data_IF_886630556312
#
_entry.id   IF_886630556312
#
_cell.length_a   1.000
_cell.length_b   1.000
_cell.length_c   1.000
_cell.angle_alpha   90.00
_cell.angle_beta   90.00
_cell.angle_gamma   90.00
#
_symmetry.space_group_name_H-M   'P 1'
#
loop_
_entity.id
_entity.type
_entity.pdbx_description
1 polymer ?
#
# COMPACT_ATOMS: atom_id res chain seq x y z
N UNK A 1 -15.56 -9.37 -2.86
CA UNK A 1 -14.40 -8.15 -3.54
C UNK A 1 -13.16 -7.99 -3.82
N UNK A 2 -12.52 -8.37 -4.29
CA UNK A 2 -10.81 -8.16 -4.48
C UNK A 2 -10.03 -7.07 -4.05
N UNK A 3 -8.61 -6.68 -4.62
CA UNK A 3 -8.50 -5.32 -4.66
C UNK A 3 -8.34 -4.81 -5.47
N UNK A 4 -8.78 -3.22 -5.74
CA UNK A 4 -8.97 -2.41 -6.58
C UNK A 4 -7.69 -1.06 -6.28
N UNK A 5 -6.71 -1.04 -7.09
CA UNK A 5 -6.22 -0.06 -7.20
C UNK A 5 -6.52 1.00 -7.82
N UNK A 6 -6.51 2.63 -7.69
CA UNK A 6 -6.65 3.89 -8.05
C UNK A 6 -5.81 4.43 -8.22
N UNK A 7 -4.94 4.78 -9.28
CA UNK A 7 -3.65 5.70 -9.48
C UNK A 7 -4.34 6.95 -9.78
N UNK A 8 -3.86 8.15 -8.88
CA UNK A 8 -4.28 9.34 -8.34
C UNK A 8 -3.36 10.37 -8.87
N UNK A 9 -1.98 9.80 -9.65
CA UNK A 9 -0.63 10.88 -9.81
C UNK A 9 0.70 9.82 -10.11
N UNK A 10 0.83 10.32 -11.55
CA UNK A 10 2.27 9.59 -12.03
C UNK A 10 3.60 10.27 -12.85
N UNK A 11 3.79 12.04 -11.62
CA UNK A 11 4.75 12.15 -11.81
C UNK A 11 5.62 12.09 -10.81
N UNK A 12 6.96 11.86 -10.92
CA UNK A 12 8.26 12.58 -10.03
C UNK A 12 8.45 13.69 -9.79
N UNK A 13 8.75 14.11 -8.39
CA UNK A 13 8.97 15.40 -8.08
C UNK A 13 8.14 16.98 -8.50
N UNK A 14 7.33 17.01 -9.21
CA UNK A 14 6.28 18.00 -9.28
C UNK A 14 5.18 17.74 -10.06
N UNK A 15 4.51 18.08 -10.55
CA UNK A 15 3.25 17.86 -11.32
C UNK A 15 3.69 18.53 -12.59
N UNK A 16 2.89 17.71 -13.64
CA UNK A 16 3.09 18.50 -15.25
C UNK A 16 2.00 18.71 -15.91
N UNK A 17 2.02 18.95 -16.79
CA UNK A 17 0.51 19.09 -17.53
C UNK A 17 -0.32 17.91 -18.09
N UNK A 18 -0.06 16.82 -17.88
CA UNK A 18 -0.44 15.86 -18.06
C UNK A 18 -0.42 14.86 -16.55
N UNK A 19 0.18 14.90 -15.64
CA UNK A 19 0.64 14.29 -14.68
C UNK A 19 0.79 14.79 -13.58
N UNK A 20 -0.09 14.53 -12.45
CA UNK A 20 0.01 14.71 -11.21
C UNK A 20 0.82 13.88 -10.24
N UNK A 21 1.68 14.84 -8.79
CA UNK A 21 2.14 14.06 -8.34
C UNK A 21 1.79 13.03 -7.45
N UNK A 22 2.77 11.88 -6.38
CA UNK A 22 2.06 10.81 -6.44
C UNK A 22 0.96 10.74 -5.35
N UNK A 23 0.35 9.84 -5.14
CA UNK A 23 -0.82 9.46 -4.69
C UNK A 23 -1.95 8.44 -5.16
N UNK A 24 -2.35 7.26 -4.26
CA UNK A 24 -2.47 6.02 -4.84
C UNK A 24 -3.66 6.02 -3.86
N UNK A 25 -4.86 4.75 -4.21
CA UNK A 25 -5.82 4.46 -3.10
C UNK A 25 -6.20 3.45 -3.39
N UNK A 26 -6.08 2.08 -2.24
CA UNK A 26 -6.13 0.54 -2.64
C UNK A 26 -7.38 0.48 -2.11
N UNK A 27 -8.51 -0.20 -2.50
CA UNK A 27 -10.02 -0.29 -2.00
C UNK A 27 -9.93 -1.67 -1.79
N UNK A 28 -10.73 -2.19 -0.92
CA UNK A 28 -11.02 -3.45 -0.20
C UNK A 28 -12.69 -3.82 0.45
N UNK A 29 -12.62 -5.02 0.81
CA UNK A 29 -14.48 -4.99 1.45
C UNK A 29 -14.24 -4.36 2.53
N UNK A 30 -13.40 -4.40 3.36
CA UNK A 30 -13.26 -3.14 4.29
C UNK A 30 -13.23 -2.37 4.87
N UNK A 31 -12.30 -1.16 3.90
CA UNK A 31 -11.89 -0.17 3.42
C UNK A 31 -11.35 0.45 2.42
N UNK A 32 -10.69 1.40 2.72
CA UNK A 32 -9.32 2.01 1.41
C UNK A 32 -8.25 2.25 2.70
N UNK A 33 -7.26 2.39 2.00
CA UNK A 33 -5.86 1.95 2.17
C UNK A 33 -5.65 3.47 1.15
N UNK A 34 -4.86 4.78 1.51
CA UNK A 34 -4.22 5.34 0.63
C UNK A 34 -2.94 5.53 0.57
N UNK A 35 -1.87 5.50 -0.09
CA UNK A 35 -1.19 5.62 -0.55
C UNK A 35 0.12 6.91 -0.98
N UNK A 36 0.41 7.06 -0.38
CA UNK A 36 1.13 9.19 -0.35
C UNK A 36 -0.50 10.06 -0.27
N UNK A 37 -0.28 11.21 -0.28
CA UNK A 37 -0.97 12.20 -1.06
C UNK A 37 -0.24 13.49 -1.01
N UNK A 38 0.65 13.79 -1.93
CA UNK A 38 1.03 14.64 -2.78
C UNK A 38 0.25 15.73 -2.83
N UNK A 39 0.75 17.19 -3.27
CA UNK A 39 -0.09 18.42 -3.19
C UNK A 39 -1.15 18.25 -4.58
N UNK A 40 -2.24 18.81 -3.83
CA UNK A 40 -3.43 18.71 -5.29
C UNK A 40 -4.16 17.41 -4.75
N UNK A 41 -3.57 16.35 -3.83
CA UNK A 41 -4.58 15.14 -3.60
C UNK A 41 -6.17 15.14 -3.48
N UNK A 42 -6.54 16.27 -2.50
CA UNK A 42 -7.99 16.54 -2.33
C UNK A 42 -8.70 16.84 -3.63
N UNK A 43 -8.20 17.17 -4.62
CA UNK A 43 -8.62 17.74 -5.94
C UNK A 43 -8.52 16.28 -6.73
N UNK A 44 -7.79 15.49 -7.06
CA UNK A 44 -7.80 14.55 -7.46
C UNK A 44 -8.81 13.24 -6.90
N UNK A 45 -8.34 13.32 -6.22
CA UNK A 45 -9.61 12.21 -4.87
C UNK A 45 -10.76 12.76 -5.20
N UNK A 46 -11.23 14.30 -5.03
CA UNK A 46 -12.47 14.37 -5.54
C UNK A 46 -13.25 13.88 -6.53
N UNK A 47 -12.13 13.99 -7.79
CA UNK A 47 -12.06 13.91 -9.61
C UNK A 47 -12.49 12.52 -9.84
N UNK A 48 -11.49 11.28 -8.76
CA UNK A 48 -11.79 10.08 -9.15
C UNK A 48 -13.20 9.73 -8.77
N UNK A 49 -13.53 10.31 -7.31
CA UNK A 49 -14.94 10.11 -6.44
C UNK A 49 -16.11 10.33 -7.63
N UNK A 50 -15.86 11.14 -8.20
CA UNK A 50 -17.26 11.60 -9.23
C UNK A 50 -16.88 10.74 -10.97
N UNK A 51 -16.09 10.52 -10.97
CA UNK A 51 -15.78 9.69 -12.17
C UNK A 51 -16.64 7.61 -11.99
N UNK A 52 -16.47 7.31 -10.94
CA UNK A 52 -16.66 6.59 -10.21
C UNK A 52 -18.48 6.63 -9.52
N UNK A 53 -18.51 7.90 -9.52
CA UNK A 53 -20.05 7.96 -9.48
C UNK A 53 -20.89 7.88 -10.38
N UNK A 54 -20.26 8.58 -11.40
CA UNK A 54 -21.21 8.52 -13.12
C UNK A 54 -20.91 7.03 -13.90
N UNK A 55 -19.65 6.45 -13.60
CA UNK A 55 -19.45 5.63 -14.36
C UNK A 55 -19.71 3.54 -13.99
N UNK A 56 -19.49 3.70 -12.48
CA UNK A 56 -19.66 2.74 -11.83
C UNK A 56 -20.69 2.35 -10.66
N UNK A 57 -21.11 1.39 -10.06
CA UNK A 57 -22.20 0.96 -9.66
C UNK A 57 -21.66 1.45 -7.92
N UNK A 58 -21.02 2.13 -7.33
CA UNK A 58 -20.59 2.26 -6.23
C UNK A 58 -19.27 3.27 -6.47
N UNK A 59 -19.34 4.08 -4.76
CA UNK A 59 -18.76 5.40 -5.47
C UNK A 59 -17.36 5.09 -3.74
N UNK A 60 -16.12 6.21 -4.33
CA UNK A 60 -15.33 6.10 -3.66
C UNK A 60 -16.08 6.89 -2.25
N UNK A 61 -15.78 6.45 -0.81
CA UNK A 61 -16.63 7.53 0.17
C UNK A 61 -15.08 7.95 1.18
N UNK A 62 -14.62 8.96 1.93
CA UNK A 62 -13.90 9.38 2.28
C UNK A 62 -14.09 8.98 4.02
N UNK A 63 -15.25 9.30 4.02
CA UNK A 63 -15.79 8.04 5.68
C UNK A 63 -15.23 6.28 5.58
N UNK A 64 -14.45 5.93 4.14
CA UNK A 64 -14.20 4.12 4.08
C UNK A 64 -12.66 4.30 4.03
N UNK A 65 -11.93 5.49 4.05
CA UNK A 65 -10.52 5.60 4.33
C UNK A 65 -10.65 5.60 5.59
N UNK A 66 -9.39 4.20 5.68
CA UNK A 66 -8.89 3.59 7.23
C UNK A 66 -7.77 4.08 7.64
N UNK A 67 -6.91 4.18 6.57
CA UNK A 67 -5.49 4.20 6.86
C UNK A 67 -4.76 5.51 5.85
N UNK A 68 -4.23 6.62 5.81
CA UNK A 68 -2.91 7.06 4.91
C UNK A 68 -1.62 6.39 4.97
N UNK A 69 -0.96 5.56 4.23
CA UNK A 69 0.39 5.65 4.19
C UNK A 69 1.10 6.12 3.23
N UNK A 70 2.39 7.16 4.18
CA UNK A 70 3.52 7.68 3.49
C UNK A 70 4.43 6.53 3.25
N UNK A 71 4.86 7.05 2.13
CA UNK A 71 5.65 6.37 1.86
C UNK A 71 7.46 6.54 2.22
N UNK A 72 7.54 7.83 2.10
CA UNK A 72 8.18 8.37 2.27
C UNK A 72 8.28 10.45 2.65
N UNK A 73 9.43 11.03 3.13
CA UNK A 73 8.57 12.18 3.56
C UNK A 73 9.07 13.20 2.44
N UNK A 74 9.13 13.57 0.98
CA UNK A 74 9.83 14.22 0.20
C UNK A 74 7.90 14.75 -0.03
N UNK A 75 7.70 16.14 -0.40
CA UNK A 75 6.67 17.28 -0.64
C UNK A 75 5.59 16.06 -1.74
N UNK A 76 6.27 15.57 -2.78
CA UNK A 76 5.83 15.34 -3.85
C UNK A 76 4.46 14.16 -3.54
N UNK A 77 5.20 13.61 -1.87
CA UNK A 77 4.45 12.34 -1.63
C UNK A 77 3.62 12.91 -0.37
N UNK A 78 3.43 14.00 -0.04
CA UNK A 78 3.47 14.54 1.43
C UNK A 78 2.48 16.04 1.73
N UNK A 79 2.93 16.37 1.30
CA UNK A 79 2.14 18.18 0.95
C UNK A 79 0.63 18.31 0.69
N UNK A 80 -0.03 17.21 0.21
CA UNK A 80 -1.56 17.34 0.30
C UNK A 80 -2.33 16.68 1.59
N UNK A 81 -1.35 16.11 2.16
CA UNK A 81 -2.21 15.44 3.55
C UNK A 81 -3.04 16.27 4.42
N UNK A 82 -2.57 17.85 4.78
CA UNK A 82 -2.74 18.69 5.71
C UNK A 82 -4.64 19.23 5.34
N UNK A 83 -4.15 19.36 4.38
CA UNK A 83 -5.48 20.46 3.30
C UNK A 83 -6.57 19.06 3.26
N UNK A 84 -6.31 17.52 2.67
CA UNK A 84 -7.09 16.68 2.98
C UNK A 84 -7.55 16.43 4.24
N UNK A 85 -6.86 16.22 5.20
CA UNK A 85 -7.66 15.86 6.59
C UNK A 85 -8.85 17.09 7.02
N UNK A 86 -8.59 18.42 6.71
CA UNK A 86 -9.17 19.56 6.82
C UNK A 86 -10.77 19.45 6.19
N UNK A 87 -10.52 18.48 4.80
CA UNK A 87 -11.65 18.36 3.91
C UNK A 87 -12.50 17.55 4.38
N UNK A 88 -11.91 16.07 4.83
CA UNK A 88 -12.43 15.22 5.53
C UNK A 88 -13.35 15.46 6.11
N UNK A 89 -12.70 16.63 7.47
CA UNK A 89 -13.73 17.69 9.04
C UNK A 89 -14.55 17.92 8.19
N UNK A 90 -14.83 18.62 7.00
CA UNK A 90 -15.78 19.61 6.25
C UNK A 90 -16.64 18.64 6.13
N UNK A 91 -16.01 17.20 5.70
CA UNK A 91 -17.53 16.17 5.17
C UNK A 91 -18.06 15.87 6.16
N UNK A 92 -17.72 16.26 7.40
CA UNK A 92 -18.37 15.85 8.74
C UNK A 92 -17.77 13.80 9.24
N UNK A 93 -16.72 13.65 8.67
CA UNK A 93 -15.94 12.51 8.83
C UNK A 93 -15.95 12.14 10.52
N UNK A 94 -16.39 11.16 11.10
CA UNK A 94 -16.52 10.81 12.67
C UNK A 94 -15.26 9.09 12.47
N UNK A 95 -15.23 8.47 11.65
CA UNK A 95 -14.21 7.16 12.01
C UNK A 95 -13.03 7.51 11.96
N UNK A 96 -12.62 6.99 12.82
CA UNK A 96 -11.00 6.75 13.21
C UNK A 96 -10.15 6.86 11.91
N UNK A 97 -8.98 7.36 11.47
CA UNK A 97 -7.91 7.34 10.60
C UNK A 97 -6.51 6.82 11.30
N UNK A 98 -6.11 5.63 10.90
CA UNK A 98 -4.65 6.29 11.34
C UNK A 98 -3.93 6.66 9.93
N UNK A 99 -2.82 7.13 10.28
CA UNK A 99 -1.63 8.30 9.46
C UNK A 99 -0.32 6.82 9.54
N UNK A 100 0.18 6.73 8.82
CA UNK A 100 1.66 5.91 9.41
C UNK A 100 2.80 6.07 8.07
N UNK A 101 3.83 5.92 8.45
CA UNK A 101 4.89 6.34 7.87
C UNK A 101 5.93 5.91 7.95
N UNK A 102 7.21 5.82 7.42
CA UNK A 102 8.79 5.10 7.87
C UNK A 102 9.51 6.36 8.44
N UNK A 103 10.68 6.26 9.45
CA UNK A 103 11.42 7.27 10.30
C UNK A 103 12.37 6.45 10.32
N UNK A 104 13.85 7.18 10.75
CA UNK A 104 14.86 5.53 11.08
C UNK A 104 15.08 5.45 12.96
N UNK A 105 15.65 4.14 12.90
CA UNK A 105 16.02 4.09 14.25
C UNK A 105 16.44 4.65 15.77
N UNK A 106 17.29 5.75 14.88
CA UNK A 106 17.61 6.79 15.85
C UNK A 106 16.60 7.86 16.09
N UNK A 107 15.89 8.40 15.13
CA UNK A 107 14.41 9.01 15.62
C UNK A 107 13.65 8.46 16.36
N UNK A 108 13.21 7.15 16.19
CA UNK A 108 12.51 6.43 16.82
C UNK A 108 13.04 6.72 18.60
N UNK A 109 14.10 6.59 18.95
CA UNK A 109 15.04 6.68 19.77
C UNK A 109 14.82 7.82 20.23
N UNK A 110 15.17 8.92 20.01
CA UNK A 110 14.81 10.15 20.39
C UNK A 110 13.48 10.82 20.44
N UNK A 111 12.34 10.02 20.04
CA UNK A 111 11.27 10.67 20.54
C UNK A 111 10.58 9.79 21.46
N UNK A 112 11.11 8.28 21.47
CA UNK A 112 10.50 8.23 22.79
C UNK A 112 11.28 8.23 24.40
N UNK A 113 12.77 8.78 23.81
CA UNK A 113 13.09 9.48 25.20
C UNK A 113 12.94 11.00 25.34
N UNK A 114 12.14 11.82 24.39
CA UNK A 114 12.11 13.20 24.55
C UNK A 114 13.42 13.74 24.01
N UNK A 115 14.10 13.47 23.76
CA UNK A 115 15.40 14.02 23.27
C UNK A 115 15.44 14.88 21.98
N UNK A 116 17.06 15.82 21.72
CA UNK A 116 16.57 16.10 20.18
C UNK A 116 16.69 15.26 19.23
N UNK A 117 16.43 15.36 18.36
CA UNK A 117 16.50 14.69 16.82
C UNK A 117 18.07 14.19 17.12
N UNK A 118 18.40 13.63 16.06
CA UNK A 118 19.72 13.18 15.57
C UNK A 118 19.97 14.55 14.24
N UNK A 119 21.16 15.06 14.45
CA UNK A 119 21.58 16.14 13.42
C UNK A 119 21.34 15.83 11.98
N UNK A 120 21.72 14.41 11.71
CA UNK A 120 21.72 13.91 10.40
C UNK A 120 20.03 13.68 10.52
N UNK A 121 19.25 14.13 10.89
CA UNK A 121 17.21 13.67 10.44
C UNK A 121 17.41 14.63 9.04
N UNK A 122 16.99 14.50 7.92
CA UNK A 122 16.71 15.04 6.97
C UNK A 122 15.24 15.58 7.45
N UNK A 123 15.49 17.19 6.49
CA UNK A 123 14.42 18.19 6.89
C UNK A 123 13.04 17.69 6.25
N UNK A 124 12.64 16.70 5.30
CA UNK A 124 11.85 16.26 4.81
C UNK A 124 11.34 15.09 5.65
N UNK A 125 11.91 14.28 6.98
CA UNK A 125 11.64 13.57 7.82
C UNK A 125 10.01 13.32 8.15
N UNK A 126 9.43 11.97 8.49
CA UNK A 126 7.82 12.69 8.66
C UNK A 126 7.98 13.10 10.01
N UNK A 127 8.61 12.89 11.06
CA UNK A 127 8.65 13.23 12.44
C UNK A 127 8.51 14.59 12.72
N UNK A 128 9.28 15.31 12.26
CA UNK A 128 9.64 16.74 11.42
C UNK A 128 8.15 17.60 10.95
N UNK A 129 7.26 16.46 9.86
CA UNK A 129 6.56 17.33 8.69
C UNK A 129 4.82 16.80 9.88
N UNK A 130 4.98 15.80 10.53
CA UNK A 130 3.85 16.02 12.23
C UNK A 130 3.88 16.74 12.45
N UNK A 131 5.01 16.86 13.60
CA UNK A 131 4.91 18.04 14.29
C UNK A 131 4.65 19.50 13.60
N UNK A 132 5.04 19.58 12.88
CA UNK A 132 4.53 20.86 11.86
C UNK A 132 2.95 21.23 11.15
N UNK A 133 2.29 19.88 11.17
CA UNK A 133 1.09 19.50 10.90
C UNK A 133 0.43 19.59 11.94
N UNK A 134 0.79 18.90 13.16
CA UNK A 134 -0.23 19.49 14.43
C UNK A 134 -0.36 20.91 14.69
N UNK A 135 1.13 21.24 14.59
CA UNK A 135 0.70 23.30 14.77
C UNK A 135 -0.03 24.12 14.16
N UNK A 136 -0.79 23.14 12.76
CA UNK A 136 -1.61 23.65 11.94
C UNK A 136 -2.82 23.12 12.10
N UNK A 137 -3.08 22.80 13.22
CA UNK A 137 -4.25 21.99 13.24
C UNK A 137 -4.62 20.48 13.05
N UNK A 138 -3.77 20.12 12.16
CA UNK A 138 -3.94 18.50 12.17
C UNK A 138 -3.82 17.32 13.42
N UNK A 139 -4.74 18.08 14.24
CA UNK A 139 -4.92 17.13 15.43
C UNK A 139 -6.48 16.84 15.44
N UNK A 140 -6.38 15.71 16.15
CA UNK A 140 -7.88 15.07 16.60
C UNK A 140 -9.39 16.33 17.08
N UNK A 141 -8.63 17.14 17.95
CA UNK A 141 -9.56 17.77 18.73
C UNK A 141 -9.72 19.24 17.42
N UNK A 142 -8.88 19.52 16.76
CA UNK A 142 -9.19 20.33 16.21
C UNK A 142 -9.69 20.29 14.37
N UNK A 143 -9.44 18.49 14.36
CA UNK A 143 -10.25 18.13 13.15
C UNK A 143 -11.83 17.40 13.02
N UNK A 144 -11.91 17.32 14.70
CA UNK A 144 -13.48 16.56 15.01
C UNK A 144 -13.57 15.17 14.46
N UNK A 145 -12.36 14.40 14.31
CA UNK A 145 -12.40 12.92 14.48
C UNK A 145 -11.29 12.87 14.88
N UNK A 146 -11.11 11.08 14.96
CA UNK A 146 -9.55 10.44 15.66
C UNK A 146 -9.20 10.65 14.89
N UNK A 147 -7.69 10.77 14.65
CA UNK A 147 -6.58 10.27 13.75
C UNK A 147 -5.36 10.00 14.78
N UNK A 148 -5.41 8.87 14.41
CA UNK A 148 -4.05 7.79 15.11
C UNK A 148 -2.43 8.46 14.24
N UNK A 149 -1.64 8.84 14.81
CA UNK A 149 -0.23 9.59 13.90
C UNK A 149 0.70 8.31 14.34
N UNK A 150 1.27 7.80 13.50
CA UNK A 150 2.65 6.51 13.69
C UNK A 150 3.62 6.77 12.74
N UNK A 151 4.53 6.70 13.62
CA UNK A 151 5.70 6.51 12.58
C UNK A 151 6.62 5.27 13.23
N UNK A 152 7.54 4.37 11.95
CA UNK A 152 8.49 3.27 12.49
C UNK A 152 9.47 3.24 12.02
N UNK A 153 10.74 2.88 12.62
CA UNK A 153 11.80 1.97 11.32
C UNK A 153 11.41 0.93 10.89
N UNK A 154 11.29 0.98 9.53
CA UNK A 154 10.36 -0.66 9.16
C UNK A 154 11.24 -1.58 8.99
N UNK A 155 12.54 -1.68 9.11
CA UNK A 155 13.71 -2.50 9.28
C UNK A 155 13.99 -3.00 10.17
N UNK A 156 13.62 -2.46 11.53
CA UNK A 156 13.66 -2.92 12.78
C UNK A 156 12.34 -3.39 13.39
N UNK A 157 11.25 -3.07 12.63
CA UNK A 157 10.34 -3.59 13.30
C UNK A 157 9.53 -2.72 14.56
N UNK A 158 10.20 -1.03 14.98
CA UNK A 158 9.96 -0.10 15.58
C UNK A 158 9.61 0.74 15.53
N UNK A 159 8.04 0.41 16.29
CA UNK A 159 6.63 1.67 15.89
C UNK A 159 6.31 2.61 16.86
N UNK A 160 6.46 3.39 16.42
CA UNK A 160 5.91 4.96 17.98
C UNK A 160 4.63 5.63 17.23
N UNK A 161 3.13 6.01 18.54
CA UNK A 161 2.39 7.11 18.29
C UNK A 161 2.86 8.00 18.70
N UNK A 162 2.07 8.87 18.17
CA UNK A 162 1.88 10.33 18.95
C UNK A 162 0.77 10.02 19.57
N UNK A 163 0.77 10.38 20.82
CA UNK A 163 -0.82 10.68 21.75
C UNK A 163 -0.63 12.45 21.53
N UNK A 164 -1.90 12.78 20.39
CA UNK A 164 -1.95 14.38 20.31
C UNK A 164 -2.09 14.75 21.38
N UNK A 165 -3.25 14.47 22.49
CA UNK A 165 -3.71 14.69 23.83
C UNK A 165 -3.08 15.31 25.14
N UNK A 166 -2.02 14.40 24.78
CA UNK A 166 -0.99 14.37 25.81
C UNK A 166 0.53 15.26 25.34
N UNK A 167 0.68 15.00 23.87
CA UNK A 167 2.05 15.28 23.61
C UNK A 167 3.44 14.05 23.72
N UNK A 168 2.73 12.73 24.69
CA UNK A 168 3.43 12.28 24.38
C UNK A 168 3.58 11.21 23.48
N UNK A 169 4.78 10.92 23.31
CA UNK A 169 5.42 9.41 22.43
C UNK A 169 5.11 7.85 23.06
N UNK A 170 4.71 6.70 22.32
CA UNK A 170 4.00 5.67 22.73
C UNK A 170 4.67 4.76 22.07
N UNK A 171 5.75 3.83 22.69
CA UNK A 171 5.76 2.21 21.96
C UNK A 171 5.14 1.35 21.66
N UNK A 172 4.90 1.47 20.46
CA UNK A 172 4.07 0.06 19.98
C UNK A 172 4.61 -1.27 19.81
N UNK A 173 4.24 -2.65 19.81
CA UNK A 173 4.45 -3.49 20.18
C UNK A 173 4.87 -4.55 18.88
N UNK A 174 4.02 -3.35 17.74
CA UNK A 174 4.25 -3.48 16.15
C UNK A 174 3.65 -2.98 15.50
N UNK A 175 3.89 -3.04 14.20
CA UNK A 175 2.80 -2.12 12.95
C UNK A 175 1.70 -2.26 13.25
N UNK A 176 0.94 -1.17 13.67
CA UNK A 176 -0.84 -1.10 13.90
C UNK A 176 -1.01 -1.41 12.38
N UNK A 177 -2.45 -1.72 12.46
CA UNK A 177 -3.64 -2.30 11.50
C UNK A 177 -4.89 -1.46 11.46
N UNK A 178 -5.93 -0.65 10.43
CA UNK A 178 -6.65 -0.25 10.79
C UNK A 178 -8.14 -0.94 11.51
N UNK A 179 -8.35 -0.58 12.63
CA UNK A 179 -9.14 -0.93 13.55
C UNK A 179 -10.06 -2.02 12.81
N UNK A 180 -10.85 -1.77 12.14
CA UNK A 180 -11.96 -2.81 11.75
C UNK A 180 -11.68 -3.43 10.38
N UNK A 181 -10.23 -3.68 10.24
CA UNK A 181 -9.69 -4.41 9.49
C UNK A 181 -9.65 -6.01 10.26
N UNK A 182 -10.16 -7.09 9.45
CA UNK A 182 -9.62 -8.22 10.12
C UNK A 182 -9.05 -9.19 9.16
N UNK A 183 -10.04 -9.03 7.75
CA UNK A 183 -9.32 -10.29 6.61
C UNK A 183 -8.25 -9.33 5.90
N UNK A 184 -7.99 -8.22 5.93
CA UNK A 184 -6.98 -7.84 5.31
C UNK A 184 -6.13 -6.46 6.48
N UNK A 185 -4.50 -6.93 5.60
CA UNK A 185 -3.80 -6.02 6.42
C UNK A 185 -2.55 -5.01 5.54
N UNK A 186 -1.92 -4.00 5.69
CA UNK A 186 -1.18 -3.50 5.69
C UNK A 186 0.02 -3.76 5.62
N UNK A 187 1.27 -3.69 5.13
CA UNK A 187 2.66 -4.10 5.73
C UNK A 187 3.90 -3.23 4.90
N UNK A 188 4.57 -2.40 5.83
CA UNK A 188 5.34 -1.74 5.28
C UNK A 188 6.58 -2.54 4.85
N UNK A 189 6.78 -2.42 4.11
CA UNK A 189 8.60 -3.29 3.24
C UNK A 189 10.10 -2.10 3.23
N UNK A 190 10.89 -1.98 3.84
CA UNK A 190 12.07 -1.54 3.94
C UNK A 190 11.88 -1.28 2.45
N UNK A 191 12.31 -0.03 2.19
CA UNK A 191 12.91 0.43 0.36
C UNK A 191 14.35 1.19 0.42
N UNK A 192 14.84 1.34 -0.59
CA UNK A 192 16.17 1.86 0.08
C UNK A 192 15.81 3.56 -0.78
N UNK A 193 15.80 4.67 -0.53
CA UNK A 193 15.98 6.01 -0.92
C UNK A 193 17.04 7.54 -0.29
N UNK A 194 16.90 8.21 -0.44
CA UNK A 194 17.79 9.03 0.08
C UNK A 194 17.31 9.39 1.27
N UNK A 195 16.20 9.24 1.81
CA UNK A 195 15.96 9.21 3.12
C UNK A 195 14.87 8.11 3.82
N UNK A 196 14.22 7.92 4.78
CA UNK A 196 13.60 6.85 5.44
C UNK A 196 12.46 6.67 4.53
N UNK A 197 12.47 5.49 4.17
CA UNK A 197 11.57 5.17 3.19
C UNK A 197 10.37 3.79 3.19
N UNK A 198 9.46 3.18 3.02
CA UNK A 198 9.38 2.15 2.21
C UNK A 198 8.42 2.10 1.40
N UNK A 199 7.66 0.78 0.84
CA UNK A 199 7.10 0.24 -0.07
C UNK A 199 5.84 -0.17 1.06
N UNK A 200 4.79 -0.01 0.67
CA UNK A 200 3.38 -0.23 0.92
C UNK A 200 2.59 -2.01 0.46
N UNK A 201 2.55 -2.56 1.59
CA UNK A 201 1.57 -4.28 0.66
C UNK A 201 0.37 -4.44 1.28
N UNK A 202 -0.64 -4.16 0.98
CA UNK A 202 -2.04 -4.57 1.04
C UNK A 202 -2.36 -5.99 0.58
N UNK A 203 -2.57 -6.71 1.37
CA UNK A 203 -2.78 -7.90 1.50
C UNK A 203 -4.39 -8.52 2.12
N UNK A 204 -4.95 -9.40 1.49
CA UNK A 204 -5.93 -10.36 2.07
C UNK A 204 -5.40 -11.74 3.15
N UNK A 205 -5.10 -11.71 4.35
CA UNK A 205 -4.81 -12.91 5.29
C UNK A 205 -5.42 -13.98 4.33
N UNK A 206 -4.37 -15.12 4.44
CA UNK A 206 -4.47 -16.07 4.25
C UNK A 206 -5.94 -17.01 5.11
N UNK A 207 -6.26 -17.92 4.13
CA UNK A 207 -7.44 -18.67 4.95
C UNK A 207 -7.27 -19.86 4.48
N UNK A 208 -7.18 -20.92 5.65
CA UNK A 208 -7.52 -22.36 5.19
C UNK A 208 -8.76 -22.43 4.47
N UNK A 209 -8.59 -23.57 3.42
CA UNK A 209 -9.10 -23.85 2.03
C UNK A 209 -10.68 -24.09 3.03
N UNK A 210 -11.62 -24.01 2.11
CA UNK A 210 -13.37 -24.55 2.46
C UNK A 210 -13.10 -25.43 3.08
N UNK A 211 -13.46 -25.81 4.31
CA UNK A 211 -14.46 -27.00 5.17
C UNK A 211 -15.41 -28.37 4.41
N UNK A 212 -14.54 -29.42 4.01
CA UNK A 212 -15.67 -30.33 3.77
C UNK A 212 -16.28 -30.71 4.57
N UNK A 213 -17.41 -30.22 4.90
CA UNK A 213 -18.81 -30.17 5.90
C UNK A 213 -19.50 -31.56 5.26
N UNK A 214 -19.64 -32.04 4.11
CA UNK A 214 -19.92 -32.89 3.43
C UNK A 214 -19.36 -34.22 3.76
N UNK A 215 -17.98 -34.52 3.12
CA UNK A 215 -17.41 -35.79 4.08
C UNK A 215 -17.32 -35.96 5.59
N UNK A 216 -17.34 -34.29 6.27
CA UNK A 216 -17.16 -34.72 7.72
C UNK A 216 -18.71 -35.18 8.17
N UNK A 217 -19.81 -34.88 7.50
CA UNK A 217 -20.96 -35.46 8.08
C UNK A 217 -21.08 -37.04 7.21
N UNK A 218 -20.92 -37.56 6.18
CA UNK A 218 -20.35 -38.62 5.83
C UNK A 218 -19.71 -39.71 6.47
N UNK A 219 -19.06 -38.89 7.71
CA UNK A 219 -17.76 -39.99 8.45
C UNK A 219 -18.76 -39.86 9.88
N UNK A 220 -19.94 -39.81 10.19
CA UNK A 220 -20.46 -39.24 11.48
C UNK A 220 -19.60 -38.48 12.01
N UNK A 221 -19.18 -37.57 12.01
CA UNK A 221 -18.50 -36.64 12.67
C UNK A 221 -19.44 -35.99 13.88
N UNK A 222 -18.96 -35.58 15.09
CA UNK A 222 -19.85 -35.07 15.61
C UNK A 222 -19.52 -33.29 15.82
N UNK A 223 -20.16 -32.40 16.40
CA UNK A 223 -20.23 -30.95 16.01
C UNK A 223 -18.88 -30.86 17.15
N UNK A 224 -17.85 -31.41 17.54
CA UNK A 224 -16.53 -31.29 18.03
C UNK A 224 -15.80 -31.47 17.70
N UNK A 225 -15.62 -32.70 17.17
CA UNK A 225 -14.97 -33.13 15.81
C UNK A 225 -14.73 -32.26 14.49
N UNK A 226 -15.79 -32.08 14.37
CA UNK A 226 -15.72 -31.07 12.99
C UNK A 226 -15.03 -29.34 13.33
N UNK A 227 -15.47 -28.80 14.74
CA UNK A 227 -14.76 -28.09 14.87
C UNK A 227 -13.26 -27.96 14.86
N UNK A 228 -12.47 -29.11 15.56
CA UNK A 228 -11.21 -29.76 15.97
C UNK A 228 -10.27 -29.55 14.22
N UNK A 229 -11.17 -30.58 13.61
CA UNK A 229 -10.62 -30.61 11.98
C UNK A 229 -10.97 -29.26 11.28
N UNK A 230 -11.97 -28.35 11.74
CA UNK A 230 -11.56 -27.22 11.12
C UNK A 230 -10.88 -25.96 11.49
N UNK A 231 -10.54 -25.93 12.76
CA UNK A 231 -9.29 -25.91 13.38
C UNK A 231 -7.98 -26.07 13.25
N UNK A 232 -8.20 -26.79 12.23
CA UNK A 232 -6.72 -27.75 11.78
C UNK A 232 -6.49 -28.71 12.85
N UNK A 233 -6.52 -29.04 13.55
CA UNK A 233 -6.30 -29.72 14.70
C UNK A 233 -6.75 -31.47 13.91
N UNK A 234 -5.64 -32.16 13.92
CA UNK A 234 -6.04 -34.01 13.53
C UNK A 234 -7.03 -34.48 15.00
N UNK A 235 -7.58 -35.23 14.57
CA UNK A 235 -8.49 -36.23 15.91
C UNK A 235 -8.21 -37.61 15.54
N UNK A 236 -8.71 -38.18 16.13
CA UNK A 236 -9.18 -39.62 16.79
C UNK A 236 -10.13 -40.28 16.80
N UNK A 237 -10.95 -40.89 15.45
CA UNK A 237 -12.22 -41.06 15.08
C UNK A 237 -12.20 -42.65 14.67
N UNK A 238 -12.99 -43.79 15.56
CA UNK A 238 -12.74 -45.25 15.23
C UNK A 238 -11.73 -45.44 15.19
N UNK A 239 -11.00 -45.20 16.28
CA UNK A 239 -9.01 -46.00 16.11
C UNK A 239 -8.67 -45.76 15.10
N UNK A 240 -8.80 -44.71 14.75
CA UNK A 240 -8.03 -44.09 13.08
C UNK A 240 -7.92 -42.76 12.93
N UNK A 241 -6.84 -41.92 12.80
CA UNK A 241 -6.61 -40.50 12.82
C UNK A 241 -7.06 -40.24 11.82
N UNK A 242 -7.88 -39.13 11.56
CA UNK A 242 -7.95 -38.35 10.92
C UNK A 242 -7.52 -36.79 10.70
N UNK A 243 -7.07 -36.73 9.28
CA UNK A 243 -5.76 -35.33 9.59
C UNK A 243 -6.72 -34.43 9.09
N UNK A 244 -6.88 -33.33 9.74
CA UNK A 244 -7.53 -32.30 8.85
C UNK A 244 -7.29 -31.80 7.91
N UNK A 245 -6.18 -31.74 6.70
CA UNK A 245 -6.07 -31.54 5.71
C UNK A 245 -7.16 -32.16 4.77
N UNK A 246 -7.28 -33.33 5.33
CA UNK A 246 -8.18 -34.55 4.32
C UNK A 246 -9.61 -33.84 4.22
N UNK A 247 -10.21 -32.88 5.08
CA UNK A 247 -11.21 -32.05 5.30
C UNK A 247 -11.34 -30.94 4.90
N UNK A 248 -10.17 -30.25 3.91
CA UNK A 248 -9.96 -28.82 3.63
C UNK A 248 -9.13 -28.74 2.21
N UNK A 249 -10.09 -28.28 1.57
CA UNK A 249 -9.78 -28.17 0.16
C UNK A 249 -8.96 -27.30 -0.11
N UNK A 250 -8.12 -26.43 -1.53
CA UNK A 250 -7.18 -25.75 -0.98
C UNK A 250 -6.92 -24.81 -1.08
N UNK A 251 -5.82 -24.16 0.09
CA UNK A 251 -5.70 -22.73 0.58
C UNK A 251 -6.49 -21.47 0.04
N UNK A 252 -7.11 -20.85 0.24
CA UNK A 252 -7.24 -19.56 -0.65
C UNK A 252 -5.92 -18.62 -0.42
N UNK A 253 -5.13 -18.85 -1.63
CA UNK A 253 -4.17 -17.80 -2.18
C UNK A 253 -4.64 -15.75 -1.48
N UNK A 254 -3.35 -15.89 -0.91
CA UNK A 254 -3.84 -14.61 -0.34
C UNK A 254 -3.71 -13.83 -1.69
N UNK A 255 -4.26 -12.50 -2.02
CA UNK A 255 -3.85 -11.82 -3.15
C UNK A 255 -3.92 -10.43 -2.48
N UNK A 256 -3.18 -9.76 -2.77
CA UNK A 256 -1.94 -8.87 -2.56
C UNK A 256 -1.66 -7.87 -3.70
N UNK A 257 -1.30 -6.65 -3.40
CA UNK A 257 -0.59 -5.51 -4.01
C UNK A 257 -0.12 -4.57 -3.59
N UNK A 258 1.05 -4.20 -4.05
CA UNK A 258 2.80 -3.29 -3.57
C UNK A 258 2.49 -2.32 -4.79
N UNK A 259 2.73 -1.01 -3.69
CA UNK A 259 3.28 0.25 -4.06
C UNK A 259 4.59 0.18 -3.72
N UNK A 260 5.50 0.42 -4.39
CA UNK A 260 7.11 0.91 -4.05
C UNK A 260 7.00 1.81 -3.25
N UNK A 261 6.56 3.35 -3.28
CA UNK A 261 7.05 4.67 -3.28
C UNK A 261 8.21 4.71 -4.18
N UNK A 262 9.11 5.39 -3.80
CA UNK A 262 10.16 5.66 -4.57
C UNK A 262 11.56 4.78 -3.32
N UNK A 263 12.06 4.87 -4.24
CA UNK A 263 13.43 3.42 -4.27
C UNK A 263 14.32 3.09 -5.27
N UNK A 264 15.54 2.59 -5.21
CA UNK A 264 16.48 1.85 -6.04
C UNK A 264 15.87 0.74 -6.74
N UNK A 265 15.93 0.13 -7.38
CA UNK A 265 15.63 -1.04 -7.96
C UNK A 265 15.97 -2.68 -6.99
N UNK A 266 15.41 -3.28 -6.54
CA UNK A 266 15.79 -4.63 -6.00
C UNK A 266 15.80 -4.08 -4.80
N UNK A 267 14.67 -3.17 -4.45
CA UNK A 267 14.82 -3.15 -2.19
C UNK A 267 14.64 -4.50 -1.92
N UNK A 268 15.18 -4.42 -1.03
CA UNK A 268 15.29 -5.85 0.06
C UNK A 268 14.14 -6.17 0.37
N UNK A 269 13.19 -5.15 1.08
CA UNK A 269 11.70 -5.87 1.59
C UNK A 269 10.56 -5.85 0.24
N UNK A 270 11.27 -5.39 -1.11
CA UNK A 270 10.30 -6.15 -1.82
C UNK A 270 10.46 -7.14 -2.26
N UNK A 271 12.22 -7.44 -2.59
CA UNK A 271 12.30 -8.42 -3.12
C UNK A 271 12.45 -9.86 -2.50
N UNK A 272 11.99 -9.72 -1.09
CA UNK A 272 12.18 -10.76 -0.28
C UNK A 272 10.69 -11.16 0.18
N UNK A 273 9.34 -10.60 -0.42
CA UNK A 273 8.08 -10.75 -0.81
C UNK A 273 7.94 -12.54 -1.32
N UNK A 274 7.36 -13.34 -0.62
CA UNK A 274 7.17 -14.62 -1.15
C UNK A 274 6.25 -14.50 -2.93
N UNK A 275 6.12 -13.24 -3.35
CA UNK A 275 5.05 -13.47 -4.58
C UNK A 275 3.70 -12.00 -4.39
N UNK A 276 3.39 -11.56 -5.32
CA UNK A 276 2.42 -10.62 -5.72
C UNK A 276 1.59 -10.74 -7.00
N UNK A 277 0.48 -10.13 -6.83
CA UNK A 277 -0.22 -10.50 -7.90
C UNK A 277 -0.32 -8.99 -8.79
N UNK A 278 -0.06 -7.42 -7.76
CA UNK A 278 0.35 -6.60 -8.40
C UNK A 278 1.59 -5.76 -7.53
N UNK A 279 2.82 -5.47 -8.71
CA UNK A 279 3.97 -4.78 -8.48
C UNK A 279 3.02 -3.46 -8.87
N UNK A 280 3.12 -2.03 -8.34
CA UNK A 280 3.08 -0.80 -8.73
C UNK A 280 4.80 -0.57 -8.25
N UNK A 281 5.60 0.12 -9.15
CA UNK A 281 6.70 -0.02 -9.03
C UNK A 281 7.18 1.49 -9.98
N UNK A 282 7.71 2.35 -9.07
CA UNK A 282 8.41 3.37 -9.72
C UNK A 282 9.16 3.51 -10.95
N UNK A 283 9.45 4.29 -12.00
CA UNK A 283 10.11 3.98 -13.23
C UNK A 283 10.48 5.53 -13.65
N UNK A 284 11.58 6.06 -12.48
CA UNK A 284 11.72 7.57 -12.72
C UNK A 284 12.60 7.90 -14.32
N UNK A 285 13.07 6.73 -14.13
CA UNK A 285 14.65 6.81 -15.34
C UNK A 285 13.90 5.39 -16.65
N UNK A 286 14.50 6.09 -17.81
CA UNK A 286 14.86 5.26 -18.85
C UNK A 286 16.61 4.65 -18.63
N UNK A 287 16.60 3.39 -19.35
CA UNK A 287 18.09 2.43 -19.31
C UNK A 287 19.24 3.49 -19.46
N UNK A 288 19.44 4.48 -20.55
CA UNK A 288 19.99 5.60 -20.71
C UNK A 288 20.69 6.45 -19.99
N UNK A 289 19.44 6.52 -18.41
CA UNK A 289 20.22 7.60 -17.40
C UNK A 289 19.99 6.36 -16.30
N UNK A 290 20.62 5.26 -16.41
CA UNK A 290 20.91 4.25 -15.10
C UNK A 290 21.79 4.52 -14.03
N UNK A 291 22.79 5.32 -14.65
CA UNK A 291 23.52 6.14 -13.52
C UNK A 291 23.07 7.17 -12.76
N UNK A 292 22.29 7.98 -13.17
CA UNK A 292 20.98 9.09 -12.60
C UNK A 292 20.27 8.26 -11.44
N UNK A 293 20.06 7.17 -12.08
CA UNK A 293 19.07 6.81 -11.04
C UNK A 293 19.43 6.09 -9.84
N UNK A 294 20.81 5.48 -10.22
CA UNK A 294 21.57 5.01 -9.23
C UNK A 294 22.27 6.31 -7.99
N UNK A 295 22.63 7.60 -8.65
CA UNK A 295 23.36 9.11 -7.62
C UNK A 295 21.70 9.48 -7.35
N UNK A 296 20.32 9.18 -7.46
CA UNK A 296 19.57 9.65 -6.54
C UNK A 296 18.68 8.63 -5.76
N UNK A 297 19.06 7.08 -6.17
CA UNK A 297 18.60 6.15 -5.43
C UNK A 297 17.01 5.95 -5.71
N UNK A 298 16.78 5.83 -7.30
CA UNK A 298 15.71 5.74 -8.16
C UNK A 298 15.61 4.35 -8.78
N UNK A 299 14.77 4.17 -9.61
CA UNK A 299 14.98 2.86 -10.51
C UNK A 299 14.67 3.45 -11.67
N UNK A 300 15.42 2.29 -12.58
CA UNK A 300 14.90 2.82 -14.27
C UNK A 300 13.53 1.24 -14.22
N UNK A 301 13.30 1.66 -15.20
CA UNK A 301 12.01 0.52 -16.38
C UNK A 301 12.90 -0.55 -16.43
N UNK A 302 13.43 -1.18 -16.77
CA UNK A 302 14.01 -2.22 -17.03
C UNK A 302 14.87 -2.47 -15.22
N UNK A 303 14.98 -2.09 -14.08
CA UNK A 303 15.59 -2.37 -13.02
C UNK A 303 14.03 -2.54 -12.08
N UNK A 304 12.92 -1.67 -12.35
CA UNK A 304 11.11 -2.17 -11.88
C UNK A 304 11.00 -3.61 -12.25
N UNK A 305 11.34 -3.39 -13.80
CA UNK A 305 11.14 -5.34 -14.09
C UNK A 305 12.35 -6.06 -13.44
N UNK A 306 13.57 -5.84 -13.22
CA UNK A 306 14.23 -6.76 -12.72
C UNK A 306 14.00 -6.99 -11.07
N UNK A 307 13.19 -6.37 -10.12
CA UNK A 307 12.35 -6.08 -9.50
C UNK A 307 11.14 -7.28 -9.33
N UNK A 308 10.44 -6.95 -10.36
CA UNK A 308 9.51 -8.10 -10.20
C UNK A 308 9.54 -9.52 -10.33
N UNK A 309 10.46 -9.26 -11.60
CA UNK A 309 11.07 -11.14 -11.37
C UNK A 309 11.66 -11.53 -10.30
N UNK A 310 12.48 -10.57 -9.27
CA UNK A 310 12.90 -11.04 -8.00
C UNK A 310 11.75 -11.55 -7.04
N UNK A 311 10.73 -10.64 -7.08
CA UNK A 311 9.48 -10.92 -6.23
C UNK A 311 8.66 -11.73 -6.28
N UNK A 312 8.60 -12.03 -7.42
CA UNK A 312 7.45 -13.31 -8.45
C UNK A 312 6.12 -12.44 -8.59
N UNK A 313 6.06 -11.37 -9.10
CA UNK A 313 4.90 -10.23 -9.37
C UNK A 313 4.50 -10.95 -10.44
N UNK A 314 2.99 -11.19 -10.59
CA UNK A 314 2.57 -11.71 -11.96
C UNK A 314 2.06 -10.37 -12.91
N UNK A 315 2.09 -8.99 -11.94
CA UNK A 315 1.67 -7.88 -12.89
C UNK A 315 2.57 -6.87 -12.63
N UNK A 316 3.53 -6.53 -13.44
CA UNK A 316 4.34 -5.26 -13.19
C UNK A 316 3.53 -3.97 -13.96
N UNK A 317 3.28 -2.74 -13.17
CA UNK A 317 2.49 -1.52 -13.40
C UNK A 317 3.73 -0.53 -12.99
N UNK A 318 4.28 0.27 -14.20
CA UNK A 318 5.24 1.47 -14.24
C UNK A 318 4.19 2.58 -13.57
N UNK A 319 5.04 3.24 -12.67
CA UNK A 319 4.73 4.48 -12.30
C UNK A 319 5.91 6.08 -11.84
N UNK A 320 5.42 6.72 -11.63
CA UNK A 320 6.45 7.88 -11.06
C UNK A 320 7.44 8.18 -11.92
N UNK A 321 6.91 8.56 -13.76
CA UNK A 321 7.93 9.12 -14.50
C UNK A 321 8.44 10.54 -14.31
N UNK A 322 9.66 10.25 -14.48
CA UNK A 322 10.46 11.71 -14.71
C UNK A 322 9.79 12.70 -15.74
N UNK A 323 9.94 14.45 -15.66
CA UNK A 323 9.59 14.66 -16.64
C UNK A 323 9.25 14.76 -18.25
N UNK A 324 10.80 14.09 -18.48
CA UNK A 324 11.61 14.21 -19.13
C UNK A 324 10.62 13.07 -20.41
N UNK A 325 10.27 11.68 -19.97
CA UNK A 325 9.25 11.00 -20.20
C UNK A 325 8.18 11.10 -20.63
N UNK A 326 7.80 11.23 -22.18
CA UNK A 326 6.70 12.18 -22.43
C UNK A 326 5.40 10.99 -22.33
N UNK A 327 5.90 9.85 -22.91
CA UNK A 327 4.74 8.65 -22.56
C UNK A 327 4.98 7.70 -22.03
N UNK A 328 4.27 6.60 -21.83
CA UNK A 328 4.61 5.33 -21.21
C UNK A 328 5.55 4.30 -22.07
N UNK A 329 5.46 4.06 -23.46
CA UNK A 329 6.25 3.38 -24.49
C UNK A 329 7.20 2.93 -24.21
N UNK A 330 8.44 3.69 -24.01
CA UNK A 330 9.69 3.56 -24.01
C UNK A 330 10.21 3.14 -23.03
N UNK A 331 9.09 3.28 -21.19
CA UNK A 331 9.48 2.37 -20.29
C UNK A 331 8.91 1.25 -20.36
N UNK A 332 7.77 1.02 -21.00
CA UNK A 332 7.35 -0.27 -21.27
C UNK A 332 8.25 -1.25 -22.01
N UNK A 333 8.60 -0.66 -22.95
CA UNK A 333 9.88 -1.51 -24.02
C UNK A 333 10.90 -1.68 -23.28
N UNK A 334 11.54 -0.82 -22.64
CA UNK A 334 12.90 -1.50 -21.96
C UNK A 334 12.09 -2.69 -20.65
N UNK A 335 11.19 -2.49 -19.80
CA UNK A 335 10.44 -3.27 -18.83
C UNK A 335 10.12 -4.91 -19.73
N UNK A 336 9.32 -4.68 -20.76
CA UNK A 336 9.34 -5.42 -21.60
C UNK A 336 10.33 -6.88 -22.01
N UNK A 337 10.99 -5.81 -22.75
CA UNK A 337 12.59 -6.46 -23.09
C UNK A 337 13.07 -7.39 -21.92
N UNK A 338 13.72 -7.12 -20.39
CA UNK A 338 13.66 -7.75 -19.65
C UNK A 338 12.82 -9.04 -19.21
N UNK A 339 11.76 -8.55 -19.12
CA UNK A 339 11.11 -9.58 -19.17
C UNK A 339 10.51 -10.68 -20.11
N UNK A 340 10.70 -10.99 -21.18
CA UNK A 340 10.82 -11.74 -22.54
C UNK A 340 11.10 -12.93 -22.40
N UNK A 341 11.74 -13.45 -21.32
CA UNK A 341 11.46 -14.57 -20.91
C UNK A 341 10.35 -14.99 -19.66
N UNK A 342 9.29 -14.37 -19.26
CA UNK A 342 8.60 -14.53 -18.55
C UNK A 342 7.15 -14.60 -18.52
N UNK A 343 6.52 -14.79 -17.35
CA UNK A 343 4.86 -14.93 -17.45
C UNK A 343 4.26 -13.59 -16.93
N UNK A 344 5.12 -12.66 -16.45
CA UNK A 344 5.32 -11.37 -16.06
C UNK A 344 4.41 -10.55 -16.91
N UNK A 345 3.10 -10.01 -17.01
CA UNK A 345 2.62 -8.55 -18.01
C UNK A 345 3.23 -7.50 -16.92
N UNK A 346 3.92 -6.46 -17.93
CA UNK A 346 4.15 -5.38 -17.65
C UNK A 346 2.99 -3.97 -18.55
N UNK A 347 2.79 -3.26 -17.68
CA UNK A 347 1.64 -2.10 -17.92
C UNK A 347 2.11 -1.06 -17.34
N UNK A 348 1.46 0.78 -17.87
CA UNK A 348 1.74 1.73 -17.67
C UNK A 348 1.04 2.10 -16.68
N UNK A 349 1.23 2.66 -15.69
CA UNK A 349 0.00 3.38 -14.68
C UNK A 349 -0.19 5.00 -15.71
N UNK A 350 -1.53 5.60 -15.93
CA UNK A 350 -1.92 6.70 -15.55
C UNK A 350 -2.93 7.66 -14.81
N UNK A 351 -2.96 8.62 -14.76
CA UNK A 351 -3.68 9.41 -13.50
C UNK A 351 -5.22 9.42 -13.75
N UNK A 352 -5.80 8.51 -12.76
CA UNK A 352 -7.43 8.13 -13.13
C UNK A 352 -7.45 6.94 -13.18
N UNK A 353 -6.18 5.69 -13.70
CA UNK A 353 -6.64 4.67 -14.16
C UNK A 353 -6.46 3.72 -12.53
N UNK A 354 -7.43 2.50 -12.77
CA UNK A 354 -7.80 1.50 -11.95
C UNK A 354 -6.64 0.42 -12.05
N UNK A 355 -6.68 -0.61 -11.58
CA UNK A 355 -6.17 -2.17 -11.32
C UNK A 355 -6.84 -2.50 -10.57
N UNK A 356 -7.40 -3.78 -11.00
CA UNK A 356 -8.38 -4.60 -9.97
C UNK A 356 -7.48 -6.09 -9.95
N UNK A 357 -7.56 -6.24 -8.94
CA UNK A 357 -6.62 -7.98 -8.83
C UNK A 357 -8.55 -8.84 -8.04
N UNK A 358 -8.51 -9.96 -8.77
CA UNK A 358 -10.06 -10.48 -8.34
C UNK A 358 -9.26 -11.84 -7.15
N UNK A 359 -10.59 -12.12 -7.18
CA UNK A 359 -10.36 -13.18 -6.32
C UNK A 359 -9.71 -14.57 -6.39
N UNK A 360 -9.60 -14.80 -7.60
CA UNK A 360 -8.93 -15.48 -8.13
C UNK A 360 -7.41 -15.47 -8.56
N UNK A 361 -7.17 -13.91 -8.10
CA UNK A 361 -5.74 -13.61 -8.30
C UNK A 361 -5.52 -12.92 -9.58
N UNK A 362 -6.30 -13.07 -10.56
CA UNK A 362 -6.39 -12.32 -11.89
C UNK A 362 -6.01 -11.14 -11.74
N UNK A 363 -5.33 -10.20 -12.76
CA UNK A 363 -5.22 -8.76 -12.60
C UNK A 363 -5.97 -8.16 -13.95
N UNK A 364 -6.50 -7.08 -13.80
CA UNK A 364 -7.10 -6.25 -14.95
C UNK A 364 -6.83 -4.60 -14.67
N UNK A 365 -5.51 -4.14 -15.98
CA UNK A 365 -5.94 -2.96 -16.27
C UNK A 365 -6.91 -2.22 -16.55
N UNK A 366 -7.54 -1.05 -15.96
CA UNK A 366 -8.45 -0.46 -16.76
C UNK A 366 -8.43 1.35 -16.58
N UNK A 367 -8.10 2.06 -18.11
CA UNK A 367 -7.58 3.26 -18.27
C UNK A 367 -8.65 3.89 -18.25
N UNK A 368 -8.17 5.06 -17.47
CA UNK A 368 -9.56 6.16 -17.90
C UNK A 368 -9.65 6.67 -19.07
N UNK A 369 -10.31 6.76 -19.83
CA UNK A 369 -11.26 7.88 -21.10
C UNK A 369 -12.11 9.07 -20.18
N UNK A 370 -12.26 9.44 -21.26
CA UNK A 370 -13.38 10.96 -21.26
C UNK A 370 -14.30 10.35 -20.59
N UNK A 371 -15.43 9.64 -21.25
CA UNK A 371 -16.42 8.98 -20.89
C UNK A 371 -16.37 7.64 -20.27
N UNK A 372 -15.15 7.03 -19.43
CA UNK A 372 -15.39 5.68 -18.36
C UNK A 372 -14.10 5.35 -18.47
N UNK A 373 -13.84 3.64 -18.13
CA UNK A 373 -12.36 2.80 -18.04
C UNK A 373 -12.90 2.06 -19.39
N UNK A 374 -11.55 1.74 -19.81
CA UNK A 374 -11.84 0.80 -20.51
C UNK A 374 -10.47 -0.03 -20.39
N UNK A 375 -10.49 -1.27 -20.71
CA UNK A 375 -9.41 -2.24 -20.58
C UNK A 375 -7.98 -2.58 -21.52
#
# INVERSE_FOLDING_TARGET
MGLEVHVLGTSSARPTNIRQVSGSLISCDEGIAVVDAGEGFQSRFSTQRKRMKNHESYHLKSSRVAVLCLTHGHLDHTWGVLPWLQSMALDNRNQPLLIIGPTSDKVVESLLNNTTLPDDTPHSDLSLQFQFWHKLGGTSENLGYEVRWVLGDVSGDRWVEFDTSTGKVIQLPKQPQPQAWRKNRIDALATVHGIPSCAWKLSTKEKPGKFDRKRAIELGLNDEQRAQLAAGNDILHNEKTLLAKQFRGEDFQSISAVISGDTTEMAPGITQISGCNLLIHEATFLNDWTKHAEDYLHSTAAGAARTAIKCNAQHLVLTHYGARIKGPNDSIDEAQEVLSNTDIRVTAALDGDRLLVGNDGLTTHLHWRDDGWTR
#
